data_IF_983042620089
#
_entry.id   IF_983042620089
#
_cell.length_a   1.000
_cell.length_b   1.000
_cell.length_c   1.000
_cell.angle_alpha   90.00
_cell.angle_beta   90.00
_cell.angle_gamma   90.00
#
_symmetry.space_group_name_H-M   'P 1'
#
loop_
_entity.id
_entity.type
_entity.pdbx_description
1 polymer ?
#
# COMPACT_ATOMS: atom_id res chain seq x y z
N UNK A 1 20.95 -23.65 -7.71
CA UNK A 1 20.19 -22.01 -8.65
C UNK A 1 21.65 -21.45 -8.49
N UNK A 2 22.53 -21.41 -7.62
CA UNK A 2 23.45 -20.62 -7.40
C UNK A 2 24.63 -21.15 -8.55
N UNK A 3 24.86 -22.45 -8.33
CA UNK A 3 25.64 -23.19 -9.36
C UNK A 3 24.81 -22.94 -10.93
N UNK A 4 23.59 -22.67 -11.61
CA UNK A 4 23.13 -22.29 -12.83
C UNK A 4 23.40 -21.15 -12.96
N UNK A 5 23.17 -19.99 -12.33
CA UNK A 5 23.79 -18.74 -12.15
C UNK A 5 24.88 -18.82 -12.72
N UNK A 6 26.03 -18.97 -12.30
CA UNK A 6 27.61 -19.32 -12.44
C UNK A 6 27.91 -19.45 -13.94
N UNK A 7 27.24 -20.06 -14.46
CA UNK A 7 26.76 -20.75 -15.84
C UNK A 7 26.73 -19.66 -17.23
N UNK A 8 25.92 -18.95 -16.61
CA UNK A 8 25.36 -17.23 -17.45
C UNK A 8 26.75 -16.75 -17.79
N UNK A 9 26.78 -16.16 -19.20
CA UNK A 9 27.82 -15.72 -19.92
C UNK A 9 27.75 -14.27 -18.88
N UNK A 10 28.81 -13.57 -18.55
CA UNK A 10 28.32 -12.41 -17.69
C UNK A 10 27.83 -10.87 -18.36
N UNK A 11 27.66 -11.53 -19.37
CA UNK A 11 27.32 -10.52 -20.67
C UNK A 11 25.73 -10.43 -20.65
N UNK A 12 25.27 -11.64 -20.02
CA UNK A 12 23.84 -11.91 -20.11
C UNK A 12 23.39 -12.20 -18.40
N UNK A 13 24.07 -11.89 -17.45
CA UNK A 13 23.66 -12.01 -15.93
C UNK A 13 23.16 -10.39 -16.01
N UNK A 14 21.98 -10.52 -15.36
CA UNK A 14 21.10 -8.82 -14.44
C UNK A 14 22.60 -8.67 -13.81
N UNK A 15 22.66 -7.21 -13.68
CA UNK A 15 22.98 -6.59 -13.46
C UNK A 15 22.47 -5.37 -12.36
N UNK A 16 23.41 -5.15 -11.32
CA UNK A 16 22.44 -4.09 -10.31
C UNK A 16 21.85 -2.55 -11.62
N UNK A 17 22.18 -2.48 -12.42
CA UNK A 17 21.41 -1.77 -13.63
C UNK A 17 20.25 -2.13 -14.55
N UNK A 18 20.38 -3.39 -14.50
CA UNK A 18 18.76 -4.23 -15.13
C UNK A 18 17.57 -4.06 -13.81
N UNK A 19 18.26 -4.18 -12.31
CA UNK A 19 17.24 -3.45 -11.82
C UNK A 19 16.58 -2.12 -11.85
N UNK A 20 15.89 -1.69 -12.05
CA UNK A 20 15.07 -0.87 -12.42
C UNK A 20 14.20 -0.94 -11.12
N UNK A 21 14.31 -0.18 -9.72
CA UNK A 21 13.17 0.16 -8.89
C UNK A 21 12.54 1.25 -9.20
N UNK A 22 10.97 0.92 -8.73
CA UNK A 22 9.61 1.47 -9.14
C UNK A 22 10.11 3.07 -7.90
N UNK A 23 8.92 3.98 -8.31
CA UNK A 23 9.12 5.01 -7.72
C UNK A 23 8.48 4.51 -6.31
N UNK A 24 7.18 4.35 -6.47
CA UNK A 24 6.98 3.60 -4.85
C UNK A 24 6.59 2.02 -4.84
N UNK A 25 6.99 1.65 -3.54
CA UNK A 25 6.80 0.23 -3.18
C UNK A 25 4.74 0.20 -2.88
N UNK A 26 4.46 -0.81 -3.30
CA UNK A 26 2.82 -1.00 -2.66
C UNK A 26 3.31 -2.54 -2.23
N UNK A 27 2.98 -3.34 -0.97
CA UNK A 27 2.83 -4.49 -0.44
C UNK A 27 1.49 -4.99 -0.16
N UNK A 28 0.96 -6.29 -0.28
CA UNK A 28 0.09 -6.45 -0.09
C UNK A 28 0.12 -7.82 1.25
N UNK A 29 0.35 -7.56 2.35
CA UNK A 29 0.78 -8.20 3.66
C UNK A 29 -0.44 -8.80 3.84
N UNK A 30 -1.48 -8.71 3.54
CA UNK A 30 -2.84 -9.22 3.80
C UNK A 30 -2.82 -10.86 2.67
N UNK A 31 -2.33 -10.58 1.80
CA UNK A 31 -2.12 -12.09 1.05
C UNK A 31 -1.12 -13.00 1.35
N UNK A 32 -0.20 -12.92 2.30
CA UNK A 32 0.93 -13.68 2.18
C UNK A 32 0.60 -14.11 3.93
N UNK A 33 -0.20 -13.87 4.26
CA UNK A 33 -0.60 -14.28 5.78
C UNK A 33 -2.23 -14.98 6.16
N UNK A 34 -2.45 -15.91 6.19
CA UNK A 34 -4.03 -16.55 6.67
C UNK A 34 -3.75 -16.34 7.80
N UNK A 35 -4.17 -15.35 8.85
CA UNK A 35 -4.18 -15.70 10.07
C UNK A 35 -3.27 -14.78 10.69
N UNK A 36 -2.74 -13.77 10.32
CA UNK A 36 -2.06 -12.41 11.08
C UNK A 36 -3.59 -11.15 10.79
N UNK A 37 -4.02 -10.73 11.70
CA UNK A 37 -4.67 -9.92 11.97
C UNK A 37 -3.83 -8.64 12.30
N UNK A 38 -3.15 -8.20 11.72
CA UNK A 38 -2.16 -6.92 12.29
C UNK A 38 -3.16 -5.58 11.59
N UNK A 39 -3.58 -5.14 12.36
CA UNK A 39 -3.96 -3.58 11.75
C UNK A 39 -2.77 -2.88 11.19
N UNK A 40 -1.96 -2.84 11.09
CA UNK A 40 -0.73 -1.61 11.00
C UNK A 40 0.48 -2.21 10.11
N UNK A 41 0.48 -2.30 9.33
CA UNK A 41 2.19 -2.65 8.89
C UNK A 41 2.86 -1.60 8.45
N UNK A 42 4.17 -1.64 9.41
CA UNK A 42 4.78 0.05 9.13
C UNK A 42 5.63 -0.68 8.02
N UNK A 43 5.99 0.17 6.67
CA UNK A 43 6.22 -0.43 5.94
C UNK A 43 7.78 0.53 5.96
N UNK A 44 8.95 0.14 5.72
CA UNK A 44 10.41 0.50 5.73
C UNK A 44 10.13 1.38 3.99
N UNK A 45 10.58 2.58 3.63
CA UNK A 45 11.13 3.15 2.63
C UNK A 45 12.29 3.06 2.05
N UNK A 46 12.76 2.41 0.87
CA UNK A 46 14.41 1.86 0.27
C UNK A 46 14.55 3.07 -0.27
N UNK A 47 15.23 3.75 -0.27
CA UNK A 47 16.07 4.55 -1.56
C UNK A 47 16.22 4.14 -2.55
N UNK A 48 15.88 4.83 -3.25
CA UNK A 48 15.87 5.87 -3.32
C UNK A 48 14.00 6.55 -3.54
N UNK A 49 13.19 5.74 -2.96
CA UNK A 49 11.91 5.76 -3.19
C UNK A 49 11.89 6.69 -1.45
N UNK A 50 10.69 7.29 -2.20
CA UNK A 50 10.28 8.63 -1.01
C UNK A 50 8.74 8.03 -0.52
N UNK A 51 7.96 6.69 -1.13
CA UNK A 51 6.78 6.91 -0.23
C UNK A 51 6.48 5.21 -0.53
N UNK A 52 5.72 4.42 0.42
CA UNK A 52 5.62 3.09 0.23
C UNK A 52 4.09 2.90 0.72
N UNK A 53 3.14 2.01 0.05
CA UNK A 53 1.41 1.95 0.18
C UNK A 53 1.54 0.30 0.48
N UNK A 54 1.56 0.17 1.84
CA UNK A 54 0.62 -1.27 3.21
C UNK A 54 -0.76 -1.56 2.96
N UNK A 55 -0.82 -2.69 2.51
CA UNK A 55 -2.29 -3.09 2.43
C UNK A 55 -2.12 -3.87 3.31
N UNK A 56 -2.93 -3.87 4.30
CA UNK A 56 -3.20 -4.89 5.23
C UNK A 56 -4.40 -6.40 5.37
N UNK A 57 -4.68 -7.20 5.97
CA UNK A 57 -5.85 -7.87 5.95
C UNK A 57 -6.70 -7.85 6.08
N UNK A 58 -8.20 -8.23 5.33
CA UNK A 58 -9.60 -7.75 5.34
C UNK A 58 -9.81 -8.45 7.23
N UNK A 59 -10.46 -7.64 7.33
CA UNK A 59 -11.29 -7.70 9.21
C UNK A 59 -12.22 -7.10 9.77
N UNK A 60 -13.01 -7.54 10.64
CA UNK A 60 -14.20 -7.54 10.44
C UNK A 60 -14.59 -6.57 11.72
N UNK A 61 -14.38 -5.11 11.60
CA UNK A 61 -14.50 -3.86 12.46
C UNK A 61 -15.85 -3.87 13.14
N UNK A 62 -16.53 -3.49 14.02
CA UNK A 62 -17.62 -2.03 14.76
C UNK A 62 -17.18 -1.09 14.11
N UNK A 63 -18.11 -0.31 13.05
CA UNK A 63 -18.14 1.15 12.73
C UNK A 63 -19.14 1.56 12.85
N UNK A 64 -19.18 3.30 13.15
CA UNK A 64 -20.37 3.85 13.15
C UNK A 64 -20.95 4.48 12.01
N UNK A 65 -22.03 4.20 11.69
CA UNK A 65 -23.09 4.57 10.79
C UNK A 65 -24.13 5.25 11.22
N UNK A 66 -23.45 7.21 10.79
CA UNK A 66 -25.12 7.68 10.82
C UNK A 66 -25.83 7.72 9.77
N UNK A 67 -27.41 6.99 10.01
CA UNK A 67 -28.57 6.89 9.54
C UNK A 67 -29.12 8.35 8.65
N UNK A 68 -29.97 8.41 7.69
CA UNK A 68 -30.84 9.49 7.24
C UNK A 68 -31.25 10.55 8.04
N UNK A 69 -31.41 10.56 9.47
CA UNK A 69 -32.10 11.02 10.72
C UNK A 69 -31.11 11.82 11.34
N UNK A 70 -29.20 10.86 11.47
CA UNK A 70 -28.70 11.68 12.04
C UNK A 70 -28.27 10.83 13.46
N UNK A 71 -29.16 9.96 13.58
CA UNK A 71 -28.73 9.22 14.77
C UNK A 71 -27.94 7.98 13.96
N UNK A 72 -26.75 7.77 15.25
CA UNK A 72 -25.41 7.02 15.33
C UNK A 72 -26.07 5.70 15.34
N UNK A 73 -25.74 4.70 14.60
CA UNK A 73 -25.68 3.24 14.85
C UNK A 73 -24.31 2.46 14.96
N UNK A 74 -24.05 1.39 15.30
CA UNK A 74 -22.76 0.18 15.29
C UNK A 74 -23.02 -1.11 14.34
N UNK A 75 -22.40 -0.84 13.21
CA UNK A 75 -22.38 -1.74 12.22
C UNK A 75 -21.28 -2.43 12.18
N UNK A 76 -21.41 -4.10 12.24
CA UNK A 76 -20.33 -4.50 11.39
C UNK A 76 -19.48 -4.79 10.16
N UNK A 77 -18.74 -3.91 10.06
CA UNK A 77 -18.02 -4.20 8.19
C UNK A 77 -17.02 -4.80 8.29
N UNK A 78 -16.31 -4.84 6.71
CA UNK A 78 -15.39 -5.37 6.64
C UNK A 78 -14.84 -4.05 6.16
N UNK A 79 -13.20 -4.34 6.76
CA UNK A 79 -12.18 -3.25 6.52
C UNK A 79 -11.23 -3.69 5.36
N UNK A 80 -10.49 -2.63 5.37
CA UNK A 80 -9.30 -2.87 4.42
C UNK A 80 -8.23 -1.77 5.16
N UNK A 81 -7.48 -2.29 6.48
CA UNK A 81 -6.35 -0.76 6.67
C UNK A 81 -5.51 -0.85 5.19
N UNK A 82 -5.23 0.35 5.18
CA UNK A 82 -4.14 0.96 4.17
C UNK A 82 -3.11 1.84 5.17
N UNK A 83 -1.93 1.28 5.02
CA UNK A 83 -0.86 2.81 5.57
C UNK A 83 -0.23 2.98 4.23
N UNK A 84 -0.28 4.76 4.60
CA UNK A 84 0.97 5.06 3.09
C UNK A 84 2.26 5.95 4.04
N UNK A 85 3.14 5.45 4.41
CA UNK A 85 4.63 6.05 4.64
C UNK A 85 4.98 6.82 3.17
N UNK A 86 5.52 7.77 3.55
CA UNK A 86 6.26 8.90 2.65
C UNK A 86 7.44 9.71 3.82
N UNK A 87 8.22 10.21 2.84
CA UNK A 87 9.77 10.15 3.61
C UNK A 87 9.54 11.55 4.01
N UNK A 88 9.15 12.88 5.36
CA UNK A 88 9.26 13.56 5.71
C UNK A 88 10.55 14.53 5.07
N UNK A 89 11.59 13.90 4.90
CA UNK A 89 12.60 14.55 4.62
C UNK A 89 12.40 15.00 2.39
N UNK A 90 11.75 14.55 2.12
CA UNK A 90 11.91 14.97 0.62
C UNK A 90 10.51 15.63 0.26
N UNK A 91 9.17 15.19 0.75
CA UNK A 91 7.85 15.52 1.15
C UNK A 91 7.59 16.33 2.12
N UNK A 92 6.57 17.85 1.86
CA UNK A 92 6.16 17.95 3.22
C UNK A 92 4.47 17.81 2.95
N UNK A 93 3.58 17.62 4.08
CA UNK A 93 2.33 17.39 4.23
C UNK A 93 1.58 17.95 3.17
N UNK A 94 1.95 19.32 3.28
CA UNK A 94 0.78 19.91 2.13
C UNK A 94 0.99 19.24 1.31
N UNK A 95 2.31 18.90 0.28
CA UNK A 95 2.25 18.05 -0.56
C UNK A 95 1.80 17.13 -1.29
N UNK A 96 1.59 15.76 0.40
CA UNK A 96 0.75 14.94 0.01
C UNK A 96 -0.51 14.75 0.38
N UNK A 97 -1.09 16.01 0.94
CA UNK A 97 -2.67 15.82 1.04
C UNK A 97 -3.52 15.79 -0.12
N UNK A 98 -3.23 16.43 -1.37
CA UNK A 98 -3.71 15.88 -2.65
C UNK A 98 -3.94 14.88 -3.62
N UNK A 99 -2.64 14.06 -2.84
CA UNK A 99 -2.48 12.58 -3.01
C UNK A 99 -3.56 11.65 -2.29
N UNK A 100 -3.76 12.27 -1.01
CA UNK A 100 -4.53 11.42 0.01
C UNK A 100 -6.12 11.80 -0.32
N UNK A 101 -6.26 12.85 -1.17
CA UNK A 101 -8.00 13.15 -1.28
C UNK A 101 -8.15 12.70 -2.45
N UNK A 102 -6.95 12.62 -3.58
CA UNK A 102 -7.48 11.65 -4.68
C UNK A 102 -7.73 9.79 -4.61
N UNK A 103 -7.28 9.41 -3.23
CA UNK A 103 -7.25 8.20 -2.79
C UNK A 103 -8.26 7.76 -2.40
N UNK A 104 -8.56 8.89 -1.68
CA UNK A 104 -10.19 9.13 -0.65
C UNK A 104 -11.27 8.68 -1.92
N UNK A 105 -11.20 9.81 -2.60
CA UNK A 105 -11.80 9.88 -3.77
C UNK A 105 -12.01 8.45 -4.70
N UNK A 106 -11.38 7.82 -5.00
CA UNK A 106 -11.04 6.70 -5.70
C UNK A 106 -11.85 5.49 -4.98
N UNK A 107 -11.17 5.27 -3.75
CA UNK A 107 -12.12 4.42 -2.90
C UNK A 107 -13.64 4.37 -2.34
N UNK A 108 -14.07 5.97 -2.52
CA UNK A 108 -15.51 6.50 -2.39
C UNK A 108 -16.15 5.87 -3.90
N UNK A 109 -15.61 6.27 -4.81
CA UNK A 109 -16.24 6.01 -6.31
C UNK A 109 -15.36 5.14 -7.25
N UNK A 110 -14.82 3.55 -6.96
CA UNK A 110 -13.73 2.72 -7.78
C UNK A 110 -14.33 3.07 -9.22
N UNK A 111 -14.81 3.40 -9.90
CA UNK A 111 -15.60 3.67 -11.55
C UNK A 111 -14.68 4.67 -11.76
N UNK A 112 -13.83 5.03 -11.65
CA UNK A 112 -13.12 6.39 -11.81
C UNK A 112 -11.88 5.78 -12.67
N UNK A 113 -11.56 4.82 -11.80
CA UNK A 113 -10.25 4.19 -12.72
C UNK A 113 -10.50 3.20 -13.69
N UNK A 114 -12.12 3.17 -13.73
CA UNK A 114 -12.12 2.02 -15.31
C UNK A 114 -12.43 2.77 -16.60
N UNK A 115 -12.54 4.04 -16.14
CA UNK A 115 -12.83 5.26 -17.02
C UNK A 115 -11.09 5.28 -17.97
#
# INVERSE_FOLDING_TARGET
EKKEYDKIPESERITYRDLKQGTITVSNIGSISRGISGELGLLMIIPPQICAIGIGALQKKPIVVTDETGKDEIKISTVLPICVCFDHRALDFGEVKPFIAKLEEIFENPEIILK
#
